data_IF_478247454732
#
_entry.id   IF_478247454732
#
_cell.length_a   1.000
_cell.length_b   1.000
_cell.length_c   1.000
_cell.angle_alpha   90.00
_cell.angle_beta   90.00
_cell.angle_gamma   90.00
#
_symmetry.space_group_name_H-M   'P 1'
#
loop_
_entity.id
_entity.type
_entity.pdbx_description
1 polymer ?
#
# COMPACT_ATOMS: atom_id res chain seq x y z
N UNK A 1 -53.44 16.60 -7.71
CA UNK A 1 -52.70 15.67 -7.04
C UNK A 1 -51.70 15.97 -6.85
N UNK A 2 -50.73 16.31 -5.51
CA UNK A 2 -50.01 16.63 -4.71
C UNK A 2 -48.37 16.18 -5.48
N UNK A 3 -47.78 17.24 -5.34
CA UNK A 3 -46.26 17.48 -5.71
C UNK A 3 -45.91 16.71 -4.46
N UNK A 4 -44.79 15.86 -3.98
CA UNK A 4 -43.60 15.65 -3.56
C UNK A 4 -42.50 14.49 -3.57
N UNK A 5 -41.26 14.77 -4.20
CA UNK A 5 -40.27 14.22 -3.93
C UNK A 5 -38.73 15.14 -3.66
N UNK A 6 -38.86 15.21 -2.92
CA UNK A 6 -37.34 15.43 -2.20
C UNK A 6 -36.18 15.92 -3.08
N UNK A 7 -36.10 17.05 -3.09
CA UNK A 7 -34.72 17.58 -3.38
C UNK A 7 -33.33 17.25 -2.47
N UNK A 8 -32.79 16.19 -3.24
CA UNK A 8 -31.58 15.64 -3.11
C UNK A 8 -31.23 15.16 -4.58
N UNK A 9 -30.78 16.45 -5.11
CA UNK A 9 -29.71 16.43 -6.60
C UNK A 9 -28.85 15.86 -6.71
N UNK A 10 -28.52 14.38 -6.58
CA UNK A 10 -27.16 14.03 -6.37
C UNK A 10 -26.46 14.63 -7.31
N UNK A 11 -25.50 15.49 -7.47
CA UNK A 11 -24.82 15.89 -9.35
C UNK A 11 -23.34 14.95 -8.81
N UNK A 12 -23.71 13.75 -9.60
CA UNK A 12 -22.63 12.71 -9.74
C UNK A 12 -21.30 13.44 -10.12
N UNK A 13 -20.91 14.11 -10.47
CA UNK A 13 -19.17 14.59 -10.79
C UNK A 13 -18.64 13.24 -11.53
N UNK A 14 -18.54 13.08 -12.59
CA UNK A 14 -17.52 11.97 -13.11
C UNK A 14 -16.38 12.52 -13.02
N UNK A 15 -15.76 12.59 -11.94
CA UNK A 15 -13.85 12.69 -11.56
C UNK A 15 -13.68 11.38 -11.08
N UNK A 16 -12.23 11.08 -11.85
CA UNK A 16 -11.59 9.82 -11.17
C UNK A 16 -10.39 10.16 -9.97
N UNK A 17 -10.67 9.54 -9.29
CA UNK A 17 -9.56 9.52 -8.19
C UNK A 17 -7.91 9.23 -8.03
N UNK A 18 -7.13 9.41 -7.88
CA UNK A 18 -5.96 8.16 -7.30
C UNK A 18 -5.70 7.91 -6.08
N UNK A 19 -6.36 6.77 -5.68
CA UNK A 19 -5.66 7.11 -3.76
C UNK A 19 -4.54 6.59 -3.66
N UNK A 20 -3.82 7.20 -3.20
CA UNK A 20 -2.45 6.55 -3.41
C UNK A 20 -1.80 7.91 -2.04
N UNK A 21 -0.74 7.52 -1.99
CA UNK A 21 0.42 8.66 -0.89
C UNK A 21 0.84 9.88 -1.37
N UNK A 22 -0.03 10.95 -1.13
CA UNK A 22 0.50 12.31 -1.43
C UNK A 22 1.97 12.59 -1.58
N UNK A 23 2.31 11.80 0.09
CA UNK A 23 3.90 12.04 0.17
C UNK A 23 5.22 10.55 0.10
N UNK A 24 4.40 10.44 -1.15
CA UNK A 24 5.12 8.94 -1.08
C UNK A 24 6.81 8.38 -0.92
N UNK A 25 7.07 7.71 -0.21
CA UNK A 25 8.62 7.46 0.23
C UNK A 25 9.18 6.50 -0.68
N UNK A 26 10.54 7.09 -0.81
CA UNK A 26 11.38 6.24 -1.44
C UNK A 26 11.31 4.55 -0.95
N UNK A 27 11.68 4.01 -1.63
CA UNK A 27 11.99 2.57 -0.96
C UNK A 27 12.83 2.76 0.02
N UNK A 28 14.22 3.43 -0.43
CA UNK A 28 14.99 3.20 1.20
C UNK A 28 14.13 4.10 2.39
N UNK A 29 13.69 4.92 2.36
CA UNK A 29 12.79 5.60 3.10
C UNK A 29 11.83 4.78 3.73
N UNK A 30 10.90 3.78 3.19
CA UNK A 30 10.12 2.90 3.60
C UNK A 30 10.92 1.24 4.38
N UNK A 31 12.10 0.91 3.88
CA UNK A 31 12.72 0.29 4.71
C UNK A 31 13.48 0.66 5.87
N UNK A 32 13.83 2.12 6.36
CA UNK A 32 14.36 2.18 6.84
C UNK A 32 12.92 2.37 8.41
N UNK A 33 12.39 2.97 7.56
CA UNK A 33 10.74 3.01 8.71
C UNK A 33 10.31 1.83 9.27
N UNK A 34 10.55 0.49 8.48
CA UNK A 34 10.53 -0.69 8.82
C UNK A 34 11.09 -1.36 10.22
N UNK A 35 12.47 -0.88 9.30
CA UNK A 35 13.52 -1.37 10.06
C UNK A 35 13.34 -0.85 11.95
N UNK A 36 13.44 0.38 11.96
CA UNK A 36 13.65 1.88 12.99
C UNK A 36 12.10 0.70 14.05
N UNK A 37 10.63 0.50 13.45
CA UNK A 37 9.72 -0.07 13.62
C UNK A 37 9.19 -1.43 14.42
N UNK A 38 10.29 -2.29 13.42
CA UNK A 38 10.30 -3.96 13.90
C UNK A 38 11.81 -4.39 14.68
N UNK A 39 12.66 -3.21 14.95
CA UNK A 39 13.73 -3.26 15.78
C UNK A 39 14.60 -4.53 14.90
N UNK A 40 14.88 -4.23 13.79
CA UNK A 40 15.30 -5.19 12.75
C UNK A 40 16.32 -4.95 11.88
N UNK A 41 17.62 -5.74 11.73
CA UNK A 41 18.58 -5.03 10.62
C UNK A 41 18.33 -5.88 9.10
N UNK A 42 18.18 -4.76 8.43
CA UNK A 42 17.71 -5.11 6.90
C UNK A 42 19.23 -5.36 6.51
N UNK A 43 18.89 -6.69 5.48
CA UNK A 43 20.55 -6.44 4.52
C UNK A 43 19.65 -6.64 3.18
N UNK A 44 20.54 -5.49 2.41
CA UNK A 44 19.89 -5.36 0.96
C UNK A 44 21.36 -6.11 0.12
N UNK A 45 20.63 -6.93 -0.91
CA UNK A 45 21.34 -7.53 -1.89
C UNK A 45 20.89 -7.22 -3.22
N UNK A 46 22.06 -6.06 -4.00
CA UNK A 46 21.50 -6.06 -5.32
C UNK A 46 21.08 -6.94 -6.17
N UNK A 47 19.99 -7.09 -6.90
CA UNK A 47 19.68 -8.14 -7.98
C UNK A 47 18.97 -7.86 -8.85
N UNK A 48 19.68 -8.21 -10.36
CA UNK A 48 19.00 -7.72 -11.19
C UNK A 48 17.51 -8.33 -11.48
N UNK A 49 16.92 -7.51 -11.84
CA UNK A 49 14.81 -8.15 -12.07
C UNK A 49 15.42 -9.56 -12.88
N UNK A 50 15.81 -9.25 -13.88
CA UNK A 50 16.09 -10.87 -14.92
C UNK A 50 16.15 -11.85 -13.83
N UNK A 51 17.48 -11.97 -13.05
CA UNK A 51 17.71 -13.43 -12.12
C UNK A 51 17.04 -13.62 -11.11
N UNK A 52 16.17 -12.00 -10.35
CA UNK A 52 14.78 -12.61 -9.47
C UNK A 52 14.03 -12.86 -9.79
N UNK A 53 13.70 -12.68 -11.28
CA UNK A 53 12.58 -13.39 -11.56
C UNK A 53 12.91 -15.10 -12.08
N UNK A 54 13.75 -15.40 -12.28
CA UNK A 54 14.47 -16.23 -13.07
C UNK A 54 14.81 -17.31 -11.57
N UNK A 55 15.17 -16.87 -10.54
CA UNK A 55 15.43 -17.54 -9.04
C UNK A 55 13.95 -18.33 -8.93
N UNK A 56 12.68 -16.94 -8.78
CA UNK A 56 11.59 -17.22 -8.63
C UNK A 56 10.77 -18.31 -9.32
N UNK A 57 11.47 -18.77 -10.84
CA UNK A 57 11.03 -20.00 -11.17
C UNK A 57 11.75 -21.03 -11.47
N UNK A 58 12.98 -20.97 -11.31
CA UNK A 58 13.79 -22.50 -11.07
C UNK A 58 13.82 -22.90 -9.90
N UNK A 59 14.04 -22.02 -8.76
CA UNK A 59 14.09 -22.70 -7.15
C UNK A 59 12.87 -23.18 -7.03
N UNK A 60 12.59 -24.25 -6.62
CA UNK A 60 11.77 -24.78 -6.64
C UNK A 60 11.38 -24.72 -4.73
N UNK A 61 9.93 -23.97 -4.30
CA UNK A 61 9.38 -23.47 -3.24
C UNK A 61 9.92 -22.36 -2.82
N UNK A 62 10.92 -21.26 -3.98
CA UNK A 62 11.11 -20.18 -3.09
C UNK A 62 10.10 -19.24 -3.24
N UNK A 63 9.05 -19.15 -3.81
CA UNK A 63 7.84 -18.11 -4.48
C UNK A 63 7.07 -18.57 -3.79
N UNK A 64 6.58 -19.81 -3.07
CA UNK A 64 5.53 -20.50 -2.08
C UNK A 64 5.97 -19.62 -0.78
N UNK A 65 7.96 -19.36 -0.22
CA UNK A 65 8.59 -19.64 1.28
C UNK A 65 8.17 -17.55 1.13
N UNK A 66 8.58 -17.45 -0.10
CA UNK A 66 8.60 -15.55 -0.31
C UNK A 66 7.56 -14.97 -0.20
N UNK A 67 6.59 -15.37 -0.30
CA UNK A 67 4.98 -15.52 -0.99
C UNK A 67 5.14 -14.26 -2.24
N UNK A 68 5.90 -14.47 -2.80
CA UNK A 68 6.31 -13.19 -4.09
C UNK A 68 6.57 -14.04 -5.98
N UNK A 69 5.64 -13.93 -6.50
CA UNK A 69 5.18 -14.30 -7.90
C UNK A 69 6.50 -13.59 -8.95
N UNK A 70 6.79 -14.20 -9.85
CA UNK A 70 7.56 -13.67 -10.70
C UNK A 70 7.33 -12.47 -11.67
N UNK A 71 6.19 -12.47 -11.67
CA UNK A 71 4.85 -11.45 -12.23
C UNK A 71 5.16 -9.99 -11.49
N UNK A 72 5.03 -10.24 -10.20
CA UNK A 72 5.12 -9.67 -8.93
C UNK A 72 6.60 -8.49 -8.69
N UNK A 73 7.72 -9.39 -9.65
CA UNK A 73 9.28 -8.48 -9.67
C UNK A 73 8.74 -7.15 -10.53
N UNK A 74 8.25 -7.80 -11.64
CA UNK A 74 8.04 -6.26 -12.42
C UNK A 74 7.03 -5.59 -12.26
N UNK A 75 6.18 -5.56 -11.14
CA UNK A 75 5.27 -4.50 -10.50
C UNK A 75 6.07 -3.45 -9.75
N UNK A 76 7.00 -4.49 -8.92
CA UNK A 76 7.66 -3.45 -7.68
C UNK A 76 8.78 -2.97 -8.32
N UNK A 77 9.35 -2.66 -9.60
CA UNK A 77 10.32 -2.14 -10.31
C UNK A 77 9.73 -1.30 -11.18
N UNK A 78 8.58 -1.48 -11.73
CA UNK A 78 7.86 -0.62 -12.22
C UNK A 78 7.71 1.36 -11.76
N UNK A 79 8.45 2.09 -11.79
CA UNK A 79 8.79 3.18 -11.30
C UNK A 79 7.02 4.20 -11.89
N UNK A 80 5.96 4.18 -10.75
CA UNK A 80 4.80 4.88 -10.87
C UNK A 80 4.75 5.86 -9.88
N UNK A 81 4.64 6.93 -10.42
CA UNK A 81 4.04 8.68 -9.42
C UNK A 81 2.60 8.64 -10.14
N UNK A 82 1.98 8.78 -9.34
CA UNK A 82 0.65 8.99 -9.06
C UNK A 82 0.04 10.86 -8.77
N UNK A 83 -0.45 11.20 -9.57
CA UNK A 83 -1.23 12.38 -8.83
C UNK A 83 -2.58 12.38 -8.37
N UNK A 84 -2.34 12.98 -6.92
CA UNK A 84 -3.27 12.86 -5.93
C UNK A 84 -4.16 14.51 -5.66
N UNK A 85 -3.95 15.55 -6.62
CA UNK A 85 -4.18 16.74 -6.30
C UNK A 85 -5.47 16.58 -5.87
N UNK A 86 -6.19 16.11 -7.03
CA UNK A 86 -7.14 16.02 -6.88
C UNK A 86 -8.62 15.57 -5.87
N UNK A 87 -7.65 14.42 -5.24
CA UNK A 87 -7.96 13.85 -3.89
C UNK A 87 -7.49 14.40 -2.75
N UNK A 88 -7.14 14.63 -2.18
CA UNK A 88 -6.44 15.80 -1.50
C UNK A 88 -7.27 16.89 -1.51
N UNK A 89 -7.84 17.76 -2.52
CA UNK A 89 -8.67 18.83 -2.31
C UNK A 89 -9.91 18.17 -1.87
N UNK A 90 -10.32 17.47 -2.83
CA UNK A 90 -11.94 17.32 -2.35
C UNK A 90 -12.49 16.14 -1.04
N UNK A 91 -11.43 15.48 -0.84
CA UNK A 91 -11.54 14.47 0.73
C UNK A 91 -10.85 15.75 1.36
N UNK A 92 -9.77 16.02 1.50
CA UNK A 92 -9.78 17.45 2.40
C UNK A 92 -10.75 18.75 3.24
N UNK A 93 -11.55 19.11 1.90
CA UNK A 93 -12.67 19.45 2.48
C UNK A 93 -13.19 18.88 3.31
N UNK A 94 -13.29 17.66 3.62
CA UNK A 94 -14.51 16.57 4.37
C UNK A 94 -13.22 16.68 5.49
N UNK A 95 -12.14 17.11 5.50
CA UNK A 95 -11.30 16.75 6.68
C UNK A 95 -10.53 15.58 7.08
N UNK A 96 -10.68 14.65 5.68
CA UNK A 96 -9.94 13.49 5.54
C UNK A 96 -8.66 13.75 5.17
N UNK A 97 -7.63 13.25 5.61
CA UNK A 97 -6.25 12.92 5.26
C UNK A 97 -5.91 11.69 5.27
N UNK A 98 -4.70 12.16 4.47
CA UNK A 98 -3.72 10.55 4.21
C UNK A 98 -2.67 10.72 5.86
N UNK A 99 -2.79 9.84 6.65
CA UNK A 99 -1.33 10.06 7.06
C UNK A 99 0.02 9.18 7.29
N UNK A 100 1.10 9.87 7.55
CA UNK A 100 2.23 9.92 6.75
C UNK A 100 2.34 8.13 7.63
N UNK A 101 3.24 7.23 6.92
CA UNK A 101 3.48 6.23 7.35
C UNK A 101 3.97 5.41 8.83
N UNK A 102 5.23 6.31 8.93
CA UNK A 102 5.75 6.38 10.30
C UNK A 102 4.99 6.59 11.36
N UNK A 103 3.50 7.44 11.57
CA UNK A 103 2.83 7.81 12.56
C UNK A 103 1.90 6.69 13.19
N UNK A 104 1.92 5.51 12.46
CA UNK A 104 0.81 4.29 12.63
C UNK A 104 1.74 3.03 12.25
N UNK A 105 2.23 3.04 11.78
CA UNK A 105 3.40 1.50 11.31
C UNK A 105 3.26 0.71 12.56
N UNK A 106 4.12 1.77 13.57
CA UNK A 106 4.42 0.63 15.20
C UNK A 106 3.22 0.00 15.26
N UNK A 107 2.01 0.68 15.30
CA UNK A 107 0.80 0.32 16.28
C UNK A 107 0.40 -1.16 15.33
N UNK A 108 0.34 -0.62 14.03
CA UNK A 108 0.28 -2.27 13.44
C UNK A 108 1.43 -3.53 13.40
N UNK A 109 2.40 -2.96 13.69
CA UNK A 109 3.51 -4.20 13.82
C UNK A 109 3.55 -4.58 15.57
N UNK A 110 2.52 -3.90 16.43
CA UNK A 110 2.27 -3.97 18.52
C UNK A 110 0.81 -5.21 17.64
N UNK A 111 0.05 -4.76 17.03
CA UNK A 111 -0.74 -5.72 16.52
C UNK A 111 -0.49 -7.20 16.51
N UNK A 112 0.16 -7.10 15.20
CA UNK A 112 1.04 -8.32 14.67
C UNK A 112 1.70 -9.40 15.04
N UNK A 113 2.37 -8.56 16.35
CA UNK A 113 2.91 -9.32 17.38
C UNK A 113 2.47 -9.76 18.22
N UNK A 114 1.29 -8.74 18.56
CA UNK A 114 0.30 -9.41 19.96
C UNK A 114 -0.65 -10.50 19.59
N UNK A 115 -0.90 -10.74 18.14
CA UNK A 115 -1.72 -11.77 17.97
C UNK A 115 -1.36 -12.75 16.31
N UNK A 116 0.10 -13.25 16.87
CA UNK A 116 0.36 -14.40 15.83
C UNK A 116 -0.37 -15.43 15.10
N UNK A 117 -1.19 -15.53 16.11
CA UNK A 117 -2.55 -17.14 15.40
C UNK A 117 -3.27 -16.16 14.41
N UNK A 118 -3.13 -14.68 13.93
CA UNK A 118 -4.42 -13.86 12.65
C UNK A 118 -4.01 -14.17 11.81
N UNK A 119 -4.18 -15.66 10.87
CA UNK A 119 -4.17 -15.17 9.32
C UNK A 119 -5.13 -14.31 8.31
N UNK A 120 -4.65 -14.40 7.31
CA UNK A 120 -5.10 -13.37 6.75
C UNK A 120 -6.58 -13.60 6.23
N UNK A 121 -6.86 -14.92 6.83
CA UNK A 121 -8.74 -15.22 6.54
C UNK A 121 -9.17 -14.77 8.03
N UNK A 122 -8.94 -14.42 9.14
CA UNK A 122 -9.46 -13.79 9.92
C UNK A 122 -9.39 -12.12 9.81
N UNK A 123 -9.21 -11.48 8.95
CA UNK A 123 -8.73 -9.87 8.65
C UNK A 123 -10.03 -9.57 7.59
N UNK A 124 -10.96 -10.81 7.66
CA UNK A 124 -11.99 -10.32 6.60
C UNK A 124 -13.08 -10.04 7.20
#
# INVERSE_FOLDING_TARGET
MMRAAYGWAFVWTKKVYNLADPHAHTVQELLNICQRATDRSLIRIPLPSSLAKLSLRYIPYLSRWMHITPEAVSYFTHPTVYRCEQAVKDLGAAGIECPRLETYLPNLIEFVKANPNISEHGMA
#
